data_IF_726109873627
#
_entry.id   IF_726109873627
#
_cell.length_a   1.000
_cell.length_b   1.000
_cell.length_c   1.000
_cell.angle_alpha   90.00
_cell.angle_beta   90.00
_cell.angle_gamma   90.00
#
_symmetry.space_group_name_H-M   'P 1'
#
loop_
_entity.id
_entity.type
_entity.pdbx_description
1 polymer ?
#
# COMPACT_ATOMS: atom_id res chain seq x y z
N UNK A 1 43.69 14.67 25.40
CA UNK A 1 43.65 13.70 23.86
C UNK A 1 42.53 13.47 23.83
N UNK A 2 41.78 14.31 22.66
CA UNK A 2 40.24 13.79 22.41
C UNK A 2 40.13 12.71 21.93
N UNK A 3 39.95 11.88 21.69
CA UNK A 3 39.61 10.32 20.65
C UNK A 3 38.24 10.98 20.12
N UNK A 4 38.61 11.56 18.82
CA UNK A 4 37.65 11.63 18.04
C UNK A 4 36.80 10.53 17.38
N UNK A 5 35.72 10.34 18.28
CA UNK A 5 34.38 9.81 17.51
C UNK A 5 33.77 9.65 15.98
N UNK A 6 34.67 9.61 15.37
CA UNK A 6 34.29 9.45 13.90
C UNK A 6 32.79 8.94 13.64
N UNK A 7 31.79 9.76 13.90
CA UNK A 7 30.63 9.35 13.53
C UNK A 7 30.20 8.84 12.30
N UNK A 8 30.33 7.28 12.19
CA UNK A 8 29.99 6.96 10.54
C UNK A 8 28.80 7.50 10.49
N UNK A 9 28.48 8.09 8.96
CA UNK A 9 27.90 8.70 8.52
C UNK A 9 26.35 7.89 8.42
N UNK A 10 25.68 9.16 9.17
CA UNK A 10 23.77 8.58 9.38
C UNK A 10 23.01 9.07 8.38
N UNK A 11 23.40 9.08 7.36
CA UNK A 11 22.83 9.16 6.02
C UNK A 11 22.38 8.54 5.34
N UNK A 12 21.05 8.44 4.78
CA UNK A 12 20.55 7.56 4.00
C UNK A 12 21.35 7.28 2.57
N UNK A 13 22.06 8.32 2.40
CA UNK A 13 23.20 8.27 1.08
C UNK A 13 24.83 8.00 2.00
N UNK A 14 24.87 7.23 2.72
CA UNK A 14 26.20 7.40 3.81
C UNK A 14 26.77 5.78 3.25
N UNK A 15 27.00 5.65 2.01
CA UNK A 15 27.74 4.46 1.87
C UNK A 15 28.82 4.63 0.89
N UNK A 16 30.09 3.58 1.48
CA UNK A 16 31.27 3.26 0.93
C UNK A 16 30.83 1.97 -0.13
N UNK A 17 31.17 2.59 -1.50
CA UNK A 17 30.25 1.59 -2.18
C UNK A 17 28.93 1.40 -2.82
N UNK A 18 28.78 2.38 -3.71
CA UNK A 18 26.96 2.65 -4.03
C UNK A 18 26.94 1.42 -5.13
N UNK A 19 26.60 0.22 -4.30
CA UNK A 19 25.44 -1.12 -5.06
C UNK A 19 26.70 -1.81 -5.65
N UNK A 20 25.98 -2.71 -6.15
CA UNK A 20 26.54 -3.74 -7.16
C UNK A 20 27.76 -3.67 -8.11
N UNK A 21 27.48 -2.50 -8.59
CA UNK A 21 28.43 -2.09 -9.30
C UNK A 21 30.19 -1.58 -9.02
N UNK A 22 29.97 -1.14 -7.63
CA UNK A 22 31.09 -0.62 -6.58
C UNK A 22 32.14 -2.37 -5.99
N UNK A 23 30.81 -3.35 -6.27
CA UNK A 23 31.41 -4.54 -5.25
C UNK A 23 30.94 -4.61 -4.27
N UNK A 24 29.63 -4.00 -4.37
CA UNK A 24 29.09 -4.34 -2.75
C UNK A 24 27.80 -4.93 -3.02
N UNK A 25 27.96 -6.42 -3.27
CA UNK A 25 27.11 -7.09 -3.17
C UNK A 25 26.19 -7.56 -1.91
N UNK A 26 26.40 -7.28 -0.24
CA UNK A 26 25.57 -6.53 0.34
C UNK A 26 24.60 -5.91 0.38
N UNK A 27 24.84 -4.84 0.08
CA UNK A 27 23.44 -3.98 -0.58
C UNK A 27 22.06 -4.32 -1.31
N UNK A 28 22.61 -5.31 -2.55
CA UNK A 28 22.02 -6.06 -2.94
C UNK A 28 21.31 -6.87 -2.03
N UNK A 29 21.21 -7.53 -1.18
CA UNK A 29 20.47 -8.61 -0.43
C UNK A 29 19.64 -7.84 0.81
N UNK A 30 20.45 -6.64 1.12
CA UNK A 30 19.36 -5.88 1.70
C UNK A 30 18.63 -5.07 1.43
N UNK A 31 18.67 -4.71 -0.09
CA UNK A 31 17.36 -4.16 -0.97
C UNK A 31 16.81 -5.39 -1.31
N UNK A 32 17.04 -6.62 -0.92
CA UNK A 32 15.48 -7.46 -1.68
C UNK A 32 14.73 -7.92 -0.25
N UNK A 33 15.44 -7.93 0.68
CA UNK A 33 14.80 -7.89 2.23
C UNK A 33 13.91 -6.56 2.75
N UNK A 34 14.46 -5.28 2.06
CA UNK A 34 13.44 -4.05 2.33
C UNK A 34 12.18 -4.41 1.24
N UNK A 35 12.78 -4.85 -0.25
CA UNK A 35 11.26 -4.95 -0.69
C UNK A 35 10.29 -6.12 -0.22
N UNK A 36 11.01 -7.21 0.17
CA UNK A 36 10.30 -8.76 1.14
C UNK A 36 9.54 -8.03 2.13
N UNK A 37 9.94 -7.32 2.99
CA UNK A 37 9.11 -6.61 3.82
C UNK A 37 8.28 -5.65 3.63
N UNK A 38 8.60 -4.92 2.73
CA UNK A 38 7.12 -3.75 2.02
C UNK A 38 5.92 -4.33 1.54
N UNK A 39 6.42 -5.62 0.81
CA UNK A 39 5.13 -6.31 0.08
C UNK A 39 4.67 -7.13 1.21
N UNK A 40 5.40 -8.01 1.89
CA UNK A 40 4.73 -8.44 3.28
C UNK A 40 3.77 -7.43 4.33
N UNK A 41 4.54 -6.52 4.23
CA UNK A 41 3.94 -5.43 5.16
C UNK A 41 2.31 -4.81 4.41
N UNK A 42 2.42 -4.37 3.69
CA UNK A 42 1.37 -4.20 2.61
C UNK A 42 0.14 -5.03 2.64
N UNK A 43 0.70 -6.40 1.95
CA UNK A 43 -0.28 -7.19 1.75
C UNK A 43 -0.81 -7.81 3.18
N UNK A 44 -0.10 -8.15 4.17
CA UNK A 44 -0.74 -8.71 5.61
C UNK A 44 -1.33 -7.36 6.36
N UNK A 45 -1.08 -6.57 6.26
CA UNK A 45 -1.93 -4.88 7.16
C UNK A 45 -2.84 -4.74 6.15
N UNK A 46 -3.50 -4.79 4.92
CA UNK A 46 -4.29 -4.45 4.07
C UNK A 46 -5.43 -5.52 4.40
N UNK A 47 -4.88 -6.55 3.89
CA UNK A 47 -5.67 -8.06 4.36
C UNK A 47 -6.10 -7.76 5.61
N UNK A 48 -5.59 -8.05 6.76
CA UNK A 48 -6.49 -7.79 8.13
C UNK A 48 -7.37 -6.51 8.20
N UNK A 49 -6.91 -5.43 7.40
CA UNK A 49 -8.03 -3.93 7.79
C UNK A 49 -9.14 -4.58 6.95
N UNK A 50 -8.75 -4.98 5.47
CA UNK A 50 -10.16 -5.40 4.91
C UNK A 50 -11.18 -6.66 5.61
N UNK A 51 -10.09 -7.62 6.11
CA UNK A 51 -10.77 -8.45 7.00
C UNK A 51 -11.57 -8.04 8.12
N UNK A 52 -11.15 -7.17 8.59
CA UNK A 52 -11.78 -6.12 9.78
C UNK A 52 -13.49 -5.51 9.15
N UNK A 53 -12.94 -5.16 8.39
CA UNK A 53 -14.31 -3.90 7.61
C UNK A 53 -15.26 -4.70 7.29
N UNK A 54 -15.01 -6.07 6.55
CA UNK A 54 -15.60 -7.13 5.87
C UNK A 54 -16.71 -7.76 7.07
N UNK A 55 -16.18 -8.07 8.44
CA UNK A 55 -17.11 -8.58 9.48
C UNK A 55 -18.25 -7.60 10.57
N UNK A 56 -17.19 -6.33 9.86
CA UNK A 56 -18.22 -5.59 11.02
C UNK A 56 -19.01 -4.90 9.96
N UNK A 57 -20.75 -5.77 10.88
CA UNK A 57 -22.32 -5.44 9.65
C UNK A 57 -22.11 -3.68 9.81
N UNK A 58 -22.64 -3.57 8.41
CA UNK A 58 -22.12 -1.86 7.86
C UNK A 58 -21.00 -1.38 7.13
N UNK A 59 -19.90 -1.91 7.06
CA UNK A 59 -18.70 -1.54 6.96
C UNK A 59 -18.42 -2.67 5.57
N UNK A 60 -19.20 -3.46 5.11
CA UNK A 60 -18.99 -4.14 3.93
C UNK A 60 -18.25 -3.23 2.95
N UNK A 61 -16.90 -4.23 2.39
CA UNK A 61 -16.39 -3.85 1.14
C UNK A 61 -16.91 -3.60 0.19
N UNK A 62 -18.52 -4.31 -0.34
CA UNK A 62 -18.47 -4.74 -1.40
C UNK A 62 -20.35 -3.86 -1.09
N UNK A 63 -21.19 -3.17 -2.45
CA UNK A 63 -22.60 -2.53 -2.08
C UNK A 63 -23.28 -4.00 -2.03
N UNK A 64 -24.27 -3.47 -1.78
CA UNK A 64 -25.18 -5.27 -1.64
C UNK A 64 -25.79 -5.21 -3.39
N UNK A 65 -26.12 -6.43 -3.38
CA UNK A 65 -26.59 -6.88 -4.90
C UNK A 65 -27.80 -6.29 -5.62
N UNK A 66 -28.43 -5.06 -4.49
CA UNK A 66 -29.84 -4.61 -5.15
C UNK A 66 -29.38 -3.30 -5.29
N UNK A 67 -28.40 -2.77 -4.45
CA UNK A 67 -27.94 -1.42 -4.77
C UNK A 67 -27.09 -1.58 -6.22
N UNK A 68 -26.06 -2.44 -6.36
CA UNK A 68 -25.63 -2.82 -7.64
C UNK A 68 -26.33 -2.84 -8.79
N UNK A 69 -27.38 -3.36 -8.89
CA UNK A 69 -28.61 -3.89 -9.75
C UNK A 69 -29.33 -2.17 -10.22
N UNK A 70 -29.81 -1.36 -9.30
CA UNK A 70 -29.96 -0.28 -9.65
C UNK A 70 -29.17 0.94 -9.64
N UNK A 71 -27.78 0.62 -9.53
CA UNK A 71 -26.62 1.27 -10.37
C UNK A 71 -26.34 2.16 -8.66
N UNK A 72 -25.20 2.47 -8.96
CA UNK A 72 -24.32 3.13 -7.41
C UNK A 72 -24.54 4.29 -7.46
N UNK A 73 -24.96 4.94 -8.65
CA UNK A 73 -25.15 6.58 -8.80
C UNK A 73 -26.38 7.00 -8.19
N UNK A 74 -27.56 6.16 -8.38
CA UNK A 74 -29.29 6.41 -7.55
C UNK A 74 -28.70 5.63 -6.41
N UNK A 75 -28.28 4.91 -5.81
CA UNK A 75 -28.54 3.75 -4.85
C UNK A 75 -27.49 4.54 -3.61
N UNK A 76 -26.63 5.21 -3.73
CA UNK A 76 -25.67 6.05 -2.83
C UNK A 76 -25.62 7.21 -3.35
N UNK A 77 -26.03 7.89 -4.21
CA UNK A 77 -25.70 9.67 -4.00
C UNK A 77 -27.29 10.24 -4.70
N UNK A 78 -28.41 8.98 -5.11
CA UNK A 78 -29.37 9.62 -5.19
C UNK A 78 -29.56 10.78 -6.64
N UNK A 79 -28.42 10.32 -7.80
CA UNK A 79 -28.37 10.99 -8.78
C UNK A 79 -28.63 9.96 -10.17
N UNK A 80 -28.87 10.54 -11.59
CA UNK A 80 -28.96 9.70 -12.75
C UNK A 80 -27.65 10.58 -13.50
N UNK A 81 -26.48 9.64 -13.79
CA UNK A 81 -24.99 10.61 -14.47
C UNK A 81 -26.33 10.79 -15.93
N UNK A 82 -27.20 9.56 -16.44
CA UNK A 82 -27.53 9.99 -17.88
C UNK A 82 -28.55 9.52 -17.95
N UNK A 83 -29.71 10.42 -18.71
CA UNK A 83 -31.00 10.33 -18.84
C UNK A 83 -31.84 9.56 -20.03
N UNK A 84 -30.95 8.37 -20.55
CA UNK A 84 -30.88 8.50 -21.78
C UNK A 84 -30.10 6.81 -21.85
N UNK A 85 -29.98 5.81 -20.66
CA UNK A 85 -29.56 4.48 -20.59
C UNK A 85 -30.61 3.50 -20.56
N UNK A 86 -31.03 3.31 -21.06
CA UNK A 86 -31.82 1.69 -21.39
C UNK A 86 -33.02 1.00 -20.37
N UNK A 87 -32.74 2.41 -19.31
CA UNK A 87 -33.79 1.48 -18.20
C UNK A 87 -35.06 2.85 -18.02
N UNK A 88 -36.53 2.46 -19.26
CA UNK A 88 -37.43 2.87 -19.10
C UNK A 88 -38.40 1.50 -19.59
#
# INVERSE_FOLDING_TARGET
MGESGAQSPQGIFAVGGIGLVDGDAALVIDNIIAVAATIGYSFVVTFVILKILDVIPGLGLRADEVDEDAGLDIALHGERAYVGDGAD
#
